data_IF_749315357446
#
_entry.id   IF_749315357446
#
_cell.length_a   1.000
_cell.length_b   1.000
_cell.length_c   1.000
_cell.angle_alpha   90.00
_cell.angle_beta   90.00
_cell.angle_gamma   90.00
#
_symmetry.space_group_name_H-M   'P 1'
#
loop_
_entity.id
_entity.type
_entity.pdbx_description
1 polymer ?
#
# COMPACT_ATOMS: atom_id res chain seq x y z
N UNK A 1 29.07 -15.65 -80.23
CA UNK A 1 28.68 -15.95 -78.71
C UNK A 1 29.71 -14.70 -78.18
N UNK A 2 29.51 -13.61 -77.99
CA UNK A 2 30.95 -12.50 -77.95
C UNK A 2 31.54 -12.38 -76.65
N UNK A 3 32.95 -12.49 -76.06
CA UNK A 3 33.28 -12.15 -74.88
C UNK A 3 32.34 -10.97 -74.14
N UNK A 4 32.33 -9.83 -75.00
CA UNK A 4 32.09 -8.53 -74.19
C UNK A 4 30.23 -8.73 -73.99
N UNK A 5 29.30 -9.94 -74.31
CA UNK A 5 28.39 -10.28 -73.60
C UNK A 5 27.87 -10.77 -72.11
N UNK A 6 29.34 -11.77 -72.16
CA UNK A 6 29.17 -12.37 -70.96
C UNK A 6 29.53 -11.54 -70.11
N UNK A 7 30.77 -10.67 -69.92
CA UNK A 7 30.85 -9.83 -68.95
C UNK A 7 30.35 -8.49 -68.95
N UNK A 8 29.63 -8.30 -69.50
CA UNK A 8 28.12 -7.15 -69.23
C UNK A 8 27.37 -7.59 -68.70
N UNK A 9 26.96 -9.11 -68.87
CA UNK A 9 25.52 -9.87 -67.83
C UNK A 9 26.63 -9.97 -66.44
N UNK A 10 28.13 -10.78 -66.14
CA UNK A 10 28.51 -10.57 -64.77
C UNK A 10 28.32 -9.18 -64.21
N UNK A 11 28.55 -7.90 -65.01
CA UNK A 11 28.69 -6.73 -64.56
C UNK A 11 27.42 -6.27 -63.63
N UNK A 12 26.07 -6.52 -64.66
CA UNK A 12 24.88 -6.05 -63.98
C UNK A 12 24.62 -7.00 -63.47
N UNK A 13 25.04 -8.31 -62.85
CA UNK A 13 24.67 -9.30 -61.92
C UNK A 13 25.43 -8.89 -60.32
N UNK A 14 26.84 -8.33 -60.93
CA UNK A 14 27.18 -7.84 -59.20
C UNK A 14 26.89 -6.42 -58.97
N UNK A 15 25.99 -5.47 -59.98
CA UNK A 15 25.71 -3.96 -59.40
C UNK A 15 23.98 -4.69 -59.07
N UNK A 16 23.36 -5.38 -59.49
CA UNK A 16 22.20 -5.82 -58.62
C UNK A 16 22.69 -6.54 -57.04
N UNK A 17 23.09 -7.32 -57.13
CA UNK A 17 23.53 -7.86 -55.87
C UNK A 17 24.02 -6.72 -54.96
N UNK A 18 24.73 -5.43 -55.06
CA UNK A 18 25.55 -4.51 -54.28
C UNK A 18 24.17 -3.45 -54.20
N UNK A 19 23.34 -3.34 -55.05
CA UNK A 19 21.80 -2.98 -54.95
C UNK A 19 21.00 -3.39 -54.06
N UNK A 20 20.93 -4.85 -53.77
CA UNK A 20 20.16 -5.55 -52.84
C UNK A 20 20.72 -5.61 -51.56
N UNK A 21 22.24 -5.82 -51.41
CA UNK A 21 22.92 -5.26 -50.20
C UNK A 21 22.55 -3.80 -49.63
N UNK A 22 22.30 -2.76 -50.27
CA UNK A 22 22.63 -1.63 -50.19
C UNK A 22 20.73 -1.43 -49.31
N UNK A 23 20.56 -1.99 -50.24
CA UNK A 23 18.94 -1.71 -49.50
C UNK A 23 18.76 -2.76 -48.26
N UNK A 24 19.17 -3.61 -48.19
CA UNK A 24 19.61 -4.72 -46.78
C UNK A 24 19.63 -3.46 -45.68
N UNK A 25 21.12 -2.93 -45.98
CA UNK A 25 21.53 -2.43 -44.91
C UNK A 25 20.76 -0.97 -44.47
N UNK A 26 19.86 -0.54 -45.62
CA UNK A 26 19.12 0.77 -45.32
C UNK A 26 17.71 0.27 -44.50
N UNK A 27 17.57 -0.67 -44.19
CA UNK A 27 16.47 -1.32 -43.61
C UNK A 27 16.93 -1.74 -42.51
N UNK A 28 18.03 -2.52 -42.39
CA UNK A 28 18.87 -2.60 -40.70
C UNK A 28 18.89 -1.01 -40.12
N UNK A 29 19.38 -0.32 -40.69
CA UNK A 29 19.83 1.57 -39.82
C UNK A 29 18.16 1.78 -39.66
N UNK A 30 17.55 1.92 -40.36
CA UNK A 30 15.99 2.08 -40.02
C UNK A 30 15.66 1.10 -38.96
N UNK A 31 15.67 0.18 -39.21
CA UNK A 31 15.19 -0.60 -37.73
C UNK A 31 16.03 -0.13 -36.70
N UNK A 32 17.21 0.07 -36.96
CA UNK A 32 17.76 0.49 -35.39
C UNK A 32 17.65 2.05 -35.05
N UNK A 33 17.57 2.71 -36.06
CA UNK A 33 16.98 3.87 -35.90
C UNK A 33 15.71 4.08 -34.91
N UNK A 34 14.57 3.15 -35.61
CA UNK A 34 13.53 3.24 -34.57
C UNK A 34 13.45 2.73 -33.04
N UNK A 35 14.44 1.61 -32.62
CA UNK A 35 14.64 0.94 -31.70
C UNK A 35 15.15 1.91 -31.16
N UNK A 36 16.38 2.48 -31.34
CA UNK A 36 16.82 3.78 -30.74
C UNK A 36 15.74 5.00 -30.68
N UNK A 37 15.32 5.54 -30.88
CA UNK A 37 14.68 6.42 -30.69
C UNK A 37 13.37 5.88 -29.69
N UNK A 38 12.93 5.03 -29.70
CA UNK A 38 12.17 3.71 -28.25
C UNK A 38 12.83 3.41 -27.29
N UNK A 39 14.09 3.58 -27.21
CA UNK A 39 15.21 3.30 -26.31
C UNK A 39 15.30 4.57 -25.54
N UNK A 40 15.37 5.91 -25.82
CA UNK A 40 15.40 7.42 -25.90
C UNK A 40 14.18 7.79 -25.05
N UNK A 41 12.85 7.42 -25.90
CA UNK A 41 11.68 7.57 -25.36
C UNK A 41 11.35 7.16 -23.82
N UNK A 42 11.92 5.68 -23.82
CA UNK A 42 11.70 5.08 -22.41
C UNK A 42 12.81 5.67 -21.41
N UNK A 43 13.81 6.04 -21.98
CA UNK A 43 15.07 6.53 -20.96
C UNK A 43 14.00 8.06 -20.19
N UNK A 44 13.61 8.78 -21.24
CA UNK A 44 13.03 10.27 -20.99
C UNK A 44 11.62 9.57 -19.69
N UNK A 45 11.10 8.75 -19.89
CA UNK A 45 10.13 8.46 -19.44
C UNK A 45 10.32 7.78 -17.88
N UNK A 46 11.52 7.19 -17.86
CA UNK A 46 12.03 6.65 -16.56
C UNK A 46 12.83 7.93 -15.57
N UNK A 47 13.16 8.92 -16.48
CA UNK A 47 13.71 10.23 -15.83
C UNK A 47 12.50 10.89 -15.00
N UNK A 48 11.69 10.74 -16.03
CA UNK A 48 10.16 12.15 -15.58
C UNK A 48 9.88 11.14 -14.39
N UNK A 49 9.86 9.96 -13.87
CA UNK A 49 9.23 9.11 -13.34
C UNK A 49 10.39 9.09 -12.10
N UNK A 50 11.77 9.12 -12.09
CA UNK A 50 12.22 9.52 -11.10
C UNK A 50 12.34 10.99 -10.34
N UNK A 51 12.44 11.66 -11.26
CA UNK A 51 12.16 12.99 -10.52
C UNK A 51 10.27 13.07 -9.69
N UNK A 52 9.59 12.78 -10.20
CA UNK A 52 8.26 12.60 -9.49
C UNK A 52 8.28 11.76 -8.11
N UNK A 53 9.18 10.55 -8.37
CA UNK A 53 9.40 10.25 -6.67
C UNK A 53 10.15 10.48 -6.01
N UNK A 54 11.12 11.33 -6.54
CA UNK A 54 12.36 12.25 -5.71
C UNK A 54 11.41 13.26 -5.33
N UNK A 55 10.64 14.13 -6.06
CA UNK A 55 9.21 15.13 -5.10
C UNK A 55 8.63 14.75 -4.05
N UNK A 56 7.94 12.56 -4.68
CA UNK A 56 7.08 12.61 -3.40
C UNK A 56 8.08 11.70 -2.13
N UNK A 57 9.65 11.60 -1.95
CA UNK A 57 10.64 11.33 -1.32
C UNK A 57 10.40 12.97 -0.50
N UNK A 58 10.82 13.73 -0.60
CA UNK A 58 10.72 15.11 -0.38
C UNK A 58 9.64 15.50 0.47
N UNK A 59 8.45 15.43 0.00
CA UNK A 59 7.01 15.88 0.24
C UNK A 59 6.97 15.32 1.70
N UNK A 60 7.38 13.76 1.70
CA UNK A 60 6.98 13.09 2.93
C UNK A 60 7.83 13.33 3.72
N UNK A 61 9.36 13.92 3.48
CA UNK A 61 10.18 14.01 4.77
C UNK A 61 9.91 15.19 5.37
N UNK A 62 9.16 16.57 4.36
CA UNK A 62 8.95 17.52 5.22
C UNK A 62 7.80 17.32 6.05
N UNK A 63 6.23 16.28 5.59
CA UNK A 63 5.56 16.14 6.56
C UNK A 63 6.05 15.49 7.18
N UNK A 64 6.65 14.59 7.74
CA UNK A 64 7.40 13.45 8.81
C UNK A 64 8.44 14.66 9.90
N UNK A 65 8.85 15.73 9.61
CA UNK A 65 9.44 16.44 9.82
C UNK A 65 8.48 17.90 10.56
N UNK A 66 7.30 17.85 10.37
CA UNK A 66 6.21 18.65 10.87
C UNK A 66 5.50 17.78 11.98
N UNK A 67 5.33 16.40 11.70
CA UNK A 67 4.80 15.59 12.39
C UNK A 67 5.51 15.23 13.44
N UNK A 68 6.70 15.46 13.41
CA UNK A 68 7.78 15.35 14.55
C UNK A 68 7.64 16.48 15.72
N UNK A 69 7.75 17.51 14.85
CA UNK A 69 7.45 18.87 15.65
C UNK A 69 6.11 18.69 16.71
N UNK A 70 5.36 18.51 15.64
CA UNK A 70 3.90 18.73 16.39
C UNK A 70 3.74 17.48 17.65
N UNK A 71 4.20 16.71 17.12
CA UNK A 71 4.27 15.08 18.03
C UNK A 71 5.25 15.97 19.90
N UNK A 72 6.47 17.00 19.42
CA UNK A 72 7.37 17.29 20.63
C UNK A 72 6.35 18.33 21.19
N UNK A 73 5.75 19.03 20.31
CA UNK A 73 4.97 20.37 21.07
C UNK A 73 3.55 19.83 21.80
N UNK A 74 3.03 18.26 21.45
CA UNK A 74 1.87 17.96 21.81
C UNK A 74 2.62 17.25 23.44
N UNK A 75 3.49 16.81 23.41
CA UNK A 75 4.66 16.08 24.72
C UNK A 75 5.19 17.30 25.68
N UNK A 76 5.41 18.42 25.31
CA UNK A 76 5.39 19.04 26.05
C UNK A 76 4.37 19.70 26.77
N UNK A 77 3.33 20.12 25.86
CA UNK A 77 2.28 20.42 26.41
C UNK A 77 1.11 19.08 27.79
N UNK A 78 1.49 18.17 27.47
CA UNK A 78 1.29 17.12 28.12
C UNK A 78 2.14 17.58 29.73
N UNK A 79 3.38 16.83 29.67
CA UNK A 79 3.83 17.40 30.50
C UNK A 79 3.54 18.66 31.52
N UNK A 80 3.53 19.94 30.75
CA UNK A 80 3.02 20.82 31.27
C UNK A 80 1.64 20.99 31.93
N UNK A 81 0.70 20.11 31.38
CA UNK A 81 -0.47 20.13 31.82
C UNK A 81 -0.76 18.65 33.09
N UNK A 82 0.16 18.00 32.91
CA UNK A 82 0.62 17.06 34.56
C UNK A 82 0.95 17.68 35.23
N UNK A 83 1.99 18.61 34.83
CA UNK A 83 2.64 19.75 36.03
C UNK A 83 1.89 20.30 37.24
N UNK A 84 0.68 21.15 36.22
CA UNK A 84 -0.11 21.71 36.79
C UNK A 84 -1.53 21.25 37.76
N UNK A 85 -2.12 19.84 37.23
CA UNK A 85 -2.73 18.60 37.87
C UNK A 85 -1.88 18.06 39.06
N UNK A 86 -0.76 18.33 39.48
CA UNK A 86 -0.12 18.05 40.55
C UNK A 86 0.51 18.63 41.31
N UNK A 87 1.08 20.79 40.77
CA UNK A 87 0.57 21.34 41.92
C UNK A 87 -0.94 21.70 41.69
N UNK A 88 -1.68 21.70 41.67
CA UNK A 88 -3.01 21.54 42.50
C UNK A 88 -3.41 20.36 43.33
N UNK A 89 -2.67 19.04 43.61
CA UNK A 89 -2.96 18.34 44.54
C UNK A 89 -2.12 18.64 45.69
N UNK A 90 -1.66 19.53 46.16
CA UNK A 90 -0.93 19.60 47.80
C UNK A 90 -1.40 20.80 48.17
N UNK A 91 -2.30 21.31 48.32
CA UNK A 91 -2.85 22.22 48.98
C UNK A 91 -3.89 22.35 49.30
N UNK A 92 -4.74 22.14 50.96
CA UNK A 92 -6.15 22.00 51.10
C UNK A 92 -6.54 23.63 50.48
N UNK A 93 -7.50 23.26 49.50
CA UNK A 93 -7.93 24.12 48.97
C UNK A 93 -9.33 24.63 49.38
N UNK A 94 -9.60 25.19 50.51
CA UNK A 94 -11.11 25.02 51.02
C UNK A 94 -11.81 26.01 49.86
N UNK A 95 -12.74 25.11 48.82
CA UNK A 95 -13.78 25.44 48.21
C UNK A 95 -14.96 25.57 49.53
N UNK A 96 -15.69 27.12 49.67
CA UNK A 96 -16.37 27.26 50.22
C UNK A 96 -17.84 27.18 49.68
N UNK A 97 -18.48 25.81 49.56
CA UNK A 97 -19.65 25.80 48.81
C UNK A 97 -20.71 26.59 49.60
N UNK A 98 -21.34 27.05 49.38
CA UNK A 98 -22.71 28.01 49.77
C UNK A 98 -23.99 27.22 49.24
N UNK A 99 -24.60 26.14 49.85
CA UNK A 99 -26.06 25.85 49.60
C UNK A 99 -26.83 26.56 49.98
N UNK A 100 -28.01 26.66 49.10
CA UNK A 100 -29.55 27.53 49.91
C UNK A 100 -30.11 26.00 49.94
N UNK A 101 -30.70 26.00 51.22
CA UNK A 101 -31.71 24.80 52.01
C UNK A 101 -32.93 23.57 51.05
N UNK A 102 -32.62 22.93 51.60
CA UNK A 102 -33.78 21.74 51.99
C UNK A 102 -34.23 21.10 50.80
N UNK A 103 -34.57 19.77 50.66
CA UNK A 103 -35.42 19.18 50.32
C UNK A 103 -35.40 17.50 50.38
N UNK A 104 -36.30 16.59 50.79
CA UNK A 104 -36.11 15.63 51.31
C UNK A 104 -35.73 14.45 49.90
N UNK A 105 -34.87 13.31 50.15
CA UNK A 105 -34.73 11.95 49.68
C UNK A 105 -36.27 10.99 49.76
N UNK A 106 -36.41 9.80 49.67
CA UNK A 106 -35.60 8.97 48.75
C UNK A 106 -35.99 8.18 47.32
N UNK A 107 -35.16 7.40 46.73
CA UNK A 107 -35.95 6.50 46.78
C UNK A 107 -34.62 5.26 45.07
N UNK A 108 -34.23 4.48 45.25
CA UNK A 108 -33.97 3.30 44.61
C UNK A 108 -33.57 3.26 43.27
N UNK A 109 -32.54 2.49 43.38
CA UNK A 109 -31.39 1.59 42.75
C UNK A 109 -32.10 1.50 41.36
N UNK A 110 -31.34 1.46 40.05
CA UNK A 110 -31.29 0.82 39.00
C UNK A 110 -30.39 0.29 38.38
N UNK A 111 -29.50 -0.40 38.24
CA UNK A 111 -28.57 -0.24 37.62
C UNK A 111 -28.99 -0.95 36.20
N UNK A 112 -28.67 0.06 35.52
CA UNK A 112 -29.29 -0.47 33.95
C UNK A 112 -28.11 -1.25 33.73
N UNK A 113 -28.14 -2.13 32.86
CA UNK A 113 -27.11 -2.98 32.21
C UNK A 113 -26.77 -2.34 31.23
N UNK A 114 -25.22 -2.43 30.79
CA UNK A 114 -25.00 -1.73 29.89
C UNK A 114 -25.15 -2.50 28.54
N UNK A 115 -26.64 -1.92 27.56
CA UNK A 115 -26.77 -2.57 26.36
C UNK A 115 -25.21 -3.07 25.26
N UNK A 116 -24.81 -4.21 25.12
CA UNK A 116 -23.89 -4.50 23.99
C UNK A 116 -23.76 -3.43 23.12
N UNK A 117 -22.96 -2.22 23.92
CA UNK A 117 -22.22 -1.45 22.10
C UNK A 117 -21.14 -1.99 21.42
N UNK A 118 -21.60 -2.79 20.55
CA UNK A 118 -20.57 -3.51 19.62
C UNK A 118 -20.45 -2.05 18.59
N UNK A 119 -19.99 -1.06 19.07
CA UNK A 119 -19.70 0.16 18.18
C UNK A 119 -17.91 -0.25 18.10
N UNK A 120 -17.64 -1.55 17.74
CA UNK A 120 -16.16 -2.15 17.14
C UNK A 120 -16.03 -0.57 16.24
N UNK A 121 -14.64 0.20 16.41
CA UNK A 121 -14.46 1.26 16.00
C UNK A 121 -13.36 0.05 14.73
N UNK A 122 -13.42 0.75 13.57
CA UNK A 122 -12.90 -0.05 12.39
C UNK A 122 -11.38 0.00 12.92
N UNK A 123 -11.13 -0.99 12.80
CA UNK A 123 -9.33 -1.44 12.50
C UNK A 123 -8.24 -0.40 11.34
N UNK A 124 -7.54 0.88 12.40
CA UNK A 124 -6.89 1.49 11.42
C UNK A 124 -5.84 1.01 10.72
N UNK A 125 -5.23 0.34 9.32
CA UNK A 125 -3.84 -0.07 9.06
C UNK A 125 -3.73 0.54 7.77
N UNK A 126 -2.72 0.13 7.82
CA UNK A 126 -1.46 0.82 7.34
C UNK A 126 -0.68 -0.02 5.80
N UNK A 127 -0.50 0.46 5.07
CA UNK A 127 0.46 -0.23 4.15
C UNK A 127 -0.27 -0.20 2.80
N UNK A 128 0.19 -0.16 1.50
CA UNK A 128 -0.92 -0.13 0.26
C UNK A 128 -0.75 -1.85 0.05
N UNK A 129 0.24 -2.75 -0.13
CA UNK A 129 -0.15 -4.10 0.13
C UNK A 129 -0.91 -4.43 0.53
N UNK A 130 -0.72 -4.03 2.26
CA UNK A 130 -2.16 -4.98 3.23
C UNK A 130 -3.59 -4.32 2.91
N UNK A 131 -3.93 -2.96 2.51
CA UNK A 131 -5.07 -2.74 1.93
C UNK A 131 -5.44 -2.81 0.89
N UNK A 132 -4.70 -3.39 -0.43
CA UNK A 132 -4.79 -4.39 -1.49
C UNK A 132 -5.35 -5.72 -1.33
N UNK A 133 -4.64 -6.39 0.30
CA UNK A 133 -5.66 -7.44 0.44
C UNK A 133 -6.66 -7.54 0.98
N UNK A 134 -7.09 -6.72 1.80
CA UNK A 134 -8.10 -6.19 2.28
C UNK A 134 -9.33 -6.02 1.55
N UNK A 135 -9.07 -5.14 0.44
CA UNK A 135 -10.01 -5.04 -0.42
C UNK A 135 -10.42 -6.20 -1.11
N UNK A 136 -9.41 -7.14 -1.82
CA UNK A 136 -9.52 -8.38 -2.21
C UNK A 136 -10.43 -9.38 -1.10
N UNK A 137 -10.40 -9.06 0.36
CA UNK A 137 -11.53 -9.96 1.37
C UNK A 137 -12.31 -9.17 1.41
N UNK A 138 -12.56 -7.95 0.86
CA UNK A 138 -14.00 -7.31 1.22
C UNK A 138 -15.06 -7.07 -0.04
N UNK A 139 -14.27 -8.03 -1.13
CA UNK A 139 -15.37 -8.23 -2.22
C UNK A 139 -16.15 -9.32 -1.82
N UNK A 140 -16.03 -9.93 -1.25
CA UNK A 140 -16.64 -11.49 -1.06
C UNK A 140 -16.34 -11.74 0.63
N UNK A 141 -16.76 -11.00 1.81
CA UNK A 141 -16.54 -11.13 3.41
C UNK A 141 -16.72 -12.23 3.52
N UNK A 142 -17.98 -12.79 3.08
CA UNK A 142 -18.43 -14.67 3.59
C UNK A 142 -17.60 -15.65 3.21
N UNK A 143 -16.90 -15.43 2.38
CA UNK A 143 -15.84 -16.17 1.21
C UNK A 143 -14.56 -16.50 2.20
N UNK A 144 -13.98 -18.03 2.52
CA UNK A 144 -12.97 -18.54 3.32
C UNK A 144 -11.98 -18.32 2.02
N UNK A 145 -10.78 -17.55 1.98
CA UNK A 145 -9.47 -17.13 1.56
C UNK A 145 -8.75 -18.28 2.06
N UNK A 146 -7.76 -18.44 0.88
CA UNK A 146 -6.49 -19.22 1.09
C UNK A 146 -5.08 -18.50 0.83
N UNK A 147 -4.08 -18.40 1.72
CA UNK A 147 -2.84 -17.47 0.98
C UNK A 147 -2.51 -17.75 -0.84
N UNK A 148 -3.01 -18.72 -1.03
CA UNK A 148 -2.96 -19.17 -2.33
C UNK A 148 -3.73 -18.45 -3.45
N UNK A 149 -5.11 -18.01 -2.84
CA UNK A 149 -6.35 -17.33 -4.00
C UNK A 149 -5.95 -16.07 -3.65
N UNK A 150 -5.79 -15.61 -2.33
CA UNK A 150 -4.93 -14.13 -2.80
C UNK A 150 -3.78 -13.75 -3.23
N UNK A 151 -2.66 -14.56 -3.42
CA UNK A 151 -1.95 -14.34 -4.14
C UNK A 151 -2.13 -14.40 -5.43
N UNK A 152 -2.90 -15.27 -6.27
CA UNK A 152 -3.16 -15.48 -7.26
C UNK A 152 -4.21 -14.11 -7.53
N UNK A 153 -4.84 -13.35 -6.66
CA UNK A 153 -5.51 -12.32 -7.07
C UNK A 153 -4.65 -10.39 -7.07
N UNK A 154 -3.38 -11.12 -5.82
CA UNK A 154 -2.59 -9.99 -5.73
C UNK A 154 -1.77 -9.64 -6.65
N UNK A 155 -1.22 -10.47 -7.33
CA UNK A 155 0.46 -10.74 -8.14
C UNK A 155 0.47 -11.82 -9.16
N UNK A 156 -0.63 -11.91 -9.91
CA UNK A 156 -0.94 -13.49 -10.50
C UNK A 156 -0.42 -14.60 -10.43
N UNK A 157 0.11 -14.80 -9.34
CA UNK A 157 1.31 -15.92 -8.59
C UNK A 157 2.46 -15.90 -9.03
N UNK A 158 2.82 -14.17 -8.89
CA UNK A 158 4.43 -14.72 -9.13
C UNK A 158 5.29 -15.05 -7.87
N UNK A 159 6.45 -15.30 -8.44
CA UNK A 159 7.27 -16.21 -7.58
C UNK A 159 7.57 -15.65 -5.97
N UNK A 160 7.32 -16.52 -4.72
CA UNK A 160 7.44 -16.36 -3.51
C UNK A 160 6.14 -14.88 -3.45
N UNK A 161 4.99 -14.89 -4.37
CA UNK A 161 3.57 -14.37 -3.81
C UNK A 161 3.04 -15.38 -2.47
N UNK A 162 3.22 -16.47 -2.77
CA UNK A 162 2.16 -17.59 -1.89
C UNK A 162 2.69 -16.99 -0.21
N UNK A 163 4.14 -16.90 -0.06
CA UNK A 163 4.40 -16.62 1.42
C UNK A 163 4.18 -15.28 1.87
N UNK A 164 4.32 -14.05 0.85
CA UNK A 164 3.87 -13.27 1.28
C UNK A 164 2.67 -12.61 1.83
N UNK A 165 1.68 -13.24 1.09
CA UNK A 165 -0.11 -13.08 0.91
C UNK A 165 -0.07 -14.14 1.95
N UNK A 166 0.65 -14.77 2.83
CA UNK A 166 0.71 -15.69 4.15
C UNK A 166 0.90 -14.59 5.15
N UNK A 167 2.51 -14.11 4.79
CA UNK A 167 2.99 -13.14 5.90
C UNK A 167 2.06 -12.04 6.25
N UNK A 168 1.05 -11.66 5.17
CA UNK A 168 0.19 -10.27 5.21
C UNK A 168 -1.21 -11.09 6.04
N UNK A 169 -1.63 -11.94 5.75
CA UNK A 169 -2.74 -12.76 6.09
C UNK A 169 -2.27 -12.91 8.03
N UNK A 170 -1.17 -13.42 8.15
CA UNK A 170 -0.93 -13.83 9.74
C UNK A 170 -0.81 -12.40 10.18
N UNK A 171 -0.30 -11.60 9.87
CA UNK A 171 -0.41 -10.16 10.58
C UNK A 171 -1.87 -9.35 10.72
N UNK A 172 -2.70 -9.86 9.82
CA UNK A 172 -4.14 -9.45 9.52
C UNK A 172 -4.55 -10.25 10.55
N UNK A 173 -4.94 -11.48 11.15
CA UNK A 173 -4.81 -12.61 11.83
C UNK A 173 -4.42 -11.86 12.92
N UNK A 174 -3.16 -11.33 13.77
CA UNK A 174 -3.10 -11.07 14.64
C UNK A 174 -3.63 -9.63 15.53
N UNK A 175 -3.82 -8.71 14.32
CA UNK A 175 -4.67 -7.75 14.11
C UNK A 175 -5.94 -8.04 14.89
N UNK A 176 -6.68 -9.04 14.74
CA UNK A 176 -7.96 -9.22 15.06
C UNK A 176 -8.92 -8.59 13.63
N UNK A 177 -8.62 -8.46 12.68
CA UNK A 177 -8.93 -8.52 11.44
C UNK A 177 -9.60 -9.47 10.72
N UNK A 178 -8.79 -10.08 10.36
CA UNK A 178 -9.28 -11.77 10.21
C UNK A 178 -9.87 -13.30 10.98
N UNK A 179 -10.39 -13.90 10.73
CA UNK A 179 -10.03 -15.02 11.59
C UNK A 179 -9.52 -16.28 10.70
N UNK A 180 -8.99 -17.24 11.25
CA UNK A 180 -7.91 -18.48 10.99
C UNK A 180 -8.83 -19.73 11.06
N UNK A 181 -9.01 -20.36 10.18
CA UNK A 181 -9.36 -21.27 10.41
C UNK A 181 -8.68 -22.38 9.66
N UNK A 182 -8.24 -23.62 10.27
CA UNK A 182 -7.39 -24.95 9.84
C UNK A 182 -8.66 -26.07 9.48
N UNK A 183 -8.10 -26.24 8.16
CA UNK A 183 -9.16 -27.62 7.42
C UNK A 183 -8.60 -28.71 8.59
N UNK A 184 -9.70 -29.70 8.85
CA UNK A 184 -9.52 -31.01 9.58
C UNK A 184 -8.10 -31.67 9.21
N UNK A 185 -7.69 -31.48 7.74
CA UNK A 185 -6.97 -32.44 7.19
C UNK A 185 -5.73 -31.66 7.30
N UNK A 186 -5.57 -30.46 8.13
CA UNK A 186 -4.13 -30.03 8.44
C UNK A 186 -3.46 -29.28 7.31
N UNK A 187 -4.01 -29.48 6.09
CA UNK A 187 -3.40 -29.24 4.87
C UNK A 187 -3.54 -27.74 4.76
N UNK A 188 -4.60 -27.24 4.80
CA UNK A 188 -4.84 -25.86 4.33
C UNK A 188 -5.82 -25.16 5.50
N UNK A 189 -4.87 -23.84 5.57
CA UNK A 189 -5.58 -22.80 5.93
C UNK A 189 -6.17 -21.96 5.39
N UNK A 190 -6.98 -20.98 5.49
CA UNK A 190 -8.69 -20.33 5.63
C UNK A 190 -8.55 -18.87 6.48
N UNK A 191 -8.88 -17.70 5.85
CA UNK A 191 -8.93 -16.87 6.40
C UNK A 191 -10.27 -16.00 5.63
N UNK A 192 -10.65 -15.40 6.65
CA UNK A 192 -11.93 -14.70 6.61
C UNK A 192 -12.23 -13.40 7.12
N UNK A 193 -12.48 -12.28 6.42
CA UNK A 193 -12.83 -11.01 7.80
C UNK A 193 -13.69 -10.91 8.50
N UNK A 194 -13.22 -10.07 9.43
CA UNK A 194 -14.22 -10.25 10.68
C UNK A 194 -14.42 -8.89 10.76
N UNK A 195 -13.32 -8.29 11.07
CA UNK A 195 -13.81 -6.44 11.51
C UNK A 195 -13.73 -5.93 10.23
N UNK A 196 -14.12 -4.70 10.51
CA UNK A 196 -14.43 -3.31 10.34
C UNK A 196 -12.86 -2.34 10.05
N UNK A 197 -12.66 -2.65 8.88
CA UNK A 197 -11.21 -1.99 8.44
C UNK A 197 -11.09 -0.55 7.94
N UNK A 198 -10.49 0.51 8.12
CA UNK A 198 -10.60 1.97 7.72
C UNK A 198 -8.35 1.88 7.09
N UNK A 199 -8.56 2.46 6.29
CA UNK A 199 -7.26 2.85 5.39
C UNK A 199 -6.62 4.12 6.26
N UNK A 200 -5.57 3.98 6.80
CA UNK A 200 -4.93 5.02 8.09
C UNK A 200 -4.44 6.36 7.25
#
# INVERSE_FOLDING_TARGET
>A
MSLNEGLNQSAAYIAADMEAMRRECDVRIASHDEHSNRLEATIAQLRAELEQVLAEKRQAEADRQEAEQVLEAFRAAVERGTGLRQARGTGPTRLWVVSPDDGPSPAAATRTAPAPQTLTSPVRISGERTLAVLEILSREPDREWTPRAVAMELEAGASGSIDRARALLVNLFHRAVVIKTVAPDSKQTFYRLVAAWEAA
#
